data_IF_292047371475
#
_entry.id   IF_292047371475
#
_cell.length_a   1.000
_cell.length_b   1.000
_cell.length_c   1.000
_cell.angle_alpha   90.00
_cell.angle_beta   90.00
_cell.angle_gamma   90.00
#
_symmetry.space_group_name_H-M   'P 1'
#
loop_
_entity.id
_entity.type
_entity.pdbx_description
1 polymer ?
#
# COMPACT_ATOMS: atom_id res chain seq x y z
N UNK A 1 -29.65 -11.88 -5.92
CA UNK A 1 -29.09 -12.20 -6.53
C UNK A 1 -28.85 -10.79 -7.79
N UNK A 2 -28.18 -10.07 -7.35
CA UNK A 2 -28.37 -8.57 -7.56
C UNK A 2 -26.27 -8.13 -7.89
N UNK A 3 -25.76 -8.74 -9.05
CA UNK A 3 -24.44 -8.58 -9.21
C UNK A 3 -23.98 -7.23 -8.88
N UNK A 4 -23.65 -6.12 -7.92
CA UNK A 4 -23.32 -5.31 -8.19
C UNK A 4 -21.43 -4.60 -8.66
N UNK A 5 -21.39 -4.61 -10.07
CA UNK A 5 -20.36 -4.73 -10.46
C UNK A 5 -20.61 -3.38 -10.60
N UNK A 6 -19.55 -2.17 -9.71
CA UNK A 6 -19.19 -0.59 -10.25
C UNK A 6 -18.02 -0.57 -9.60
N UNK A 7 -16.52 -1.54 -10.13
CA UNK A 7 -15.52 -0.09 -9.55
C UNK A 7 -14.78 0.49 -10.49
N UNK A 8 -14.98 0.66 -11.52
CA UNK A 8 -14.43 0.78 -12.74
C UNK A 8 -15.08 2.30 -13.19
N UNK A 9 -14.26 3.33 -12.69
CA UNK A 9 -14.23 4.88 -13.10
C UNK A 9 -13.33 5.56 -11.82
N UNK A 10 -12.53 4.98 -11.79
CA UNK A 10 -11.02 6.11 -11.67
C UNK A 10 -9.82 5.44 -12.51
N UNK A 11 -10.06 6.04 -13.49
CA UNK A 11 -8.91 6.55 -14.55
C UNK A 11 -7.64 7.31 -13.83
N UNK A 12 -6.76 5.85 -12.98
CA UNK A 12 -6.03 6.90 -12.54
C UNK A 12 -4.61 7.17 -13.27
N UNK A 13 -4.67 8.21 -13.72
CA UNK A 13 -3.38 8.64 -14.47
C UNK A 13 -2.30 8.83 -14.10
N UNK A 14 -1.26 8.86 -14.38
CA UNK A 14 0.06 8.82 -13.65
C UNK A 14 0.44 9.73 -12.85
N UNK A 15 0.99 9.91 -11.80
CA UNK A 15 2.00 11.41 -11.31
C UNK A 15 0.59 12.20 -10.47
N UNK A 16 0.59 12.15 -9.17
CA UNK A 16 1.23 12.81 -8.15
C UNK A 16 1.19 11.97 -7.05
N UNK A 17 2.07 13.14 -5.98
CA UNK A 17 2.64 12.57 -4.53
C UNK A 17 1.63 13.19 -3.42
N UNK A 18 0.71 13.78 -4.33
CA UNK A 18 -0.50 15.24 -3.99
C UNK A 18 -1.46 14.64 -3.17
N UNK A 19 -2.23 13.01 -3.73
CA UNK A 19 -3.25 12.62 -3.02
C UNK A 19 -2.36 12.00 -1.38
N UNK A 20 -0.94 11.92 -1.03
CA UNK A 20 -0.86 11.68 0.42
C UNK A 20 -0.98 12.96 1.37
N UNK A 21 -0.96 14.24 0.68
CA UNK A 21 -0.96 15.64 1.71
C UNK A 21 -2.33 15.33 1.82
N UNK A 22 -3.52 15.29 1.02
CA UNK A 22 -5.06 15.89 1.10
C UNK A 22 -5.49 15.02 2.70
N UNK A 23 -4.86 13.58 2.63
CA UNK A 23 -5.58 12.81 3.55
C UNK A 23 -4.59 12.84 4.85
N UNK A 24 -3.46 13.00 4.71
CA UNK A 24 -2.39 13.63 5.94
C UNK A 24 -3.04 15.25 6.50
N UNK A 25 -3.59 15.99 5.63
CA UNK A 25 -3.83 17.24 6.47
C UNK A 25 -5.25 17.11 6.79
N UNK A 26 -6.37 16.10 6.52
CA UNK A 26 -7.47 15.74 7.45
C UNK A 26 -7.32 14.48 8.78
N UNK A 27 -6.08 14.46 8.43
CA UNK A 27 -5.50 13.22 9.55
C UNK A 27 -4.83 14.19 11.03
N UNK A 28 -4.04 14.90 10.61
CA UNK A 28 -3.53 16.06 11.51
C UNK A 28 -4.91 17.01 11.90
N UNK A 29 -5.77 17.69 11.29
CA UNK A 29 -7.30 18.10 12.10
C UNK A 29 -8.01 17.18 13.06
N UNK A 30 -7.81 15.69 12.19
CA UNK A 30 -8.78 14.89 13.40
C UNK A 30 -7.86 14.48 14.48
N UNK A 31 -6.21 14.46 14.75
CA UNK A 31 -5.78 14.43 15.69
C UNK A 31 -5.88 15.44 16.58
N UNK A 32 -5.93 16.73 16.22
CA UNK A 32 -6.30 17.84 16.93
C UNK A 32 -7.50 18.07 17.47
N UNK A 33 -8.95 17.79 16.34
CA UNK A 33 -10.15 17.74 17.35
C UNK A 33 -10.21 17.06 18.22
N UNK A 34 -9.36 15.61 18.23
CA UNK A 34 -9.65 14.29 19.64
C UNK A 34 -8.88 14.65 20.86
N UNK A 35 -7.66 15.61 20.54
CA UNK A 35 -6.81 16.14 21.47
C UNK A 35 -7.71 17.13 22.46
N UNK A 36 -8.82 18.22 21.69
CA UNK A 36 -9.85 19.18 22.40
C UNK A 36 -10.70 19.17 23.20
N UNK A 37 -10.98 17.46 23.00
CA UNK A 37 -11.81 16.93 23.75
C UNK A 37 -11.81 16.17 24.72
N UNK A 38 -10.55 16.44 25.34
CA UNK A 38 -10.21 15.46 26.26
C UNK A 38 -10.13 16.94 27.53
N UNK A 39 -11.17 16.93 27.92
CA UNK A 39 -11.58 17.45 28.97
C UNK A 39 -10.71 17.50 30.50
N UNK A 40 -9.35 17.45 30.83
CA UNK A 40 -8.94 16.60 31.79
C UNK A 40 -9.15 17.71 33.33
N UNK A 41 -9.95 16.91 33.68
CA UNK A 41 -10.39 17.77 35.37
C UNK A 41 -8.79 17.07 35.87
N UNK A 42 -8.23 18.39 36.60
CA UNK A 42 -7.22 18.21 37.50
C UNK A 42 -7.45 18.62 38.67
N UNK A 43 -7.80 17.34 39.13
CA UNK A 43 -7.68 17.11 40.94
C UNK A 43 -6.62 16.43 41.30
N UNK A 44 -5.28 17.23 41.56
CA UNK A 44 -4.25 16.82 42.30
C UNK A 44 -4.81 15.85 43.89
N UNK A 45 -4.73 14.71 43.80
CA UNK A 45 -4.10 14.28 45.04
C UNK A 45 -2.86 12.44 44.67
N UNK A 46 -2.56 12.42 45.48
CA UNK A 46 -1.09 11.35 45.70
C UNK A 46 -2.08 9.96 45.43
N UNK A 47 -1.44 9.02 44.33
CA UNK A 47 -1.19 7.66 44.24
C UNK A 47 -0.67 7.02 43.00
N UNK A 48 0.80 6.08 43.60
CA UNK A 48 1.52 5.30 43.26
C UNK A 48 0.55 4.33 42.29
N UNK A 49 -0.68 4.27 41.91
CA UNK A 49 -1.27 3.37 40.68
C UNK A 49 -0.48 3.37 39.52
N UNK A 50 0.10 2.06 39.28
CA UNK A 50 0.45 1.90 37.91
C UNK A 50 -0.29 2.12 37.28
N UNK A 51 0.05 3.20 35.98
CA UNK A 51 -0.90 3.49 35.01
C UNK A 51 -0.80 2.66 34.16
N UNK A 52 -1.72 1.70 34.18
CA UNK A 52 -1.47 0.65 32.90
C UNK A 52 -1.44 1.42 31.65
N UNK A 53 -0.74 1.65 30.75
CA UNK A 53 -0.17 2.43 29.55
C UNK A 53 -1.52 1.86 28.87
N UNK A 54 -2.46 2.86 28.78
CA UNK A 54 -3.45 2.69 27.99
C UNK A 54 -2.39 2.86 26.90
N UNK A 55 -2.78 1.72 25.61
CA UNK A 55 -2.03 1.61 24.45
C UNK A 55 -2.71 2.75 23.68
N UNK A 56 -2.33 4.41 23.40
CA UNK A 56 -2.52 5.08 22.75
C UNK A 56 -3.79 4.89 21.45
N UNK A 57 -4.97 4.58 21.07
CA UNK A 57 -5.79 3.92 20.06
C UNK A 57 -5.23 4.55 19.06
N UNK A 58 -5.14 6.19 19.22
CA UNK A 58 -4.74 6.90 17.71
C UNK A 58 -3.14 6.30 17.61
N UNK A 59 -2.25 6.18 18.10
CA UNK A 59 -0.95 5.91 17.86
C UNK A 59 -0.82 4.28 16.84
N UNK A 60 -1.84 3.18 17.47
CA UNK A 60 -2.25 2.28 17.05
C UNK A 60 -2.98 2.12 15.43
N UNK A 61 -4.08 3.20 15.54
CA UNK A 61 -4.60 3.93 13.91
C UNK A 61 -3.77 4.29 13.05
N UNK A 62 -3.08 5.12 13.87
CA UNK A 62 -1.69 5.76 13.03
C UNK A 62 -0.60 4.46 12.33
N UNK A 63 -0.45 3.48 13.12
CA UNK A 63 0.02 2.52 12.52
C UNK A 63 -0.27 1.49 11.50
N UNK A 64 -1.45 1.32 11.46
CA UNK A 64 -2.60 0.80 10.60
C UNK A 64 -2.21 1.22 9.51
N UNK A 65 -2.69 2.62 9.34
CA UNK A 65 -3.05 3.75 8.05
C UNK A 65 -1.54 3.21 7.48
N UNK A 66 -0.58 3.65 8.15
CA UNK A 66 1.01 3.54 7.62
C UNK A 66 1.52 2.35 6.87
N UNK A 67 1.14 1.27 7.51
CA UNK A 67 0.99 -0.17 6.77
C UNK A 67 0.40 -0.05 5.95
N UNK A 68 -0.75 0.16 5.97
CA UNK A 68 -1.74 0.39 4.39
C UNK A 68 -1.25 0.96 3.40
N UNK A 69 -0.70 2.29 3.57
CA UNK A 69 -0.06 2.94 2.44
C UNK A 69 1.14 2.16 2.31
N UNK A 70 2.08 1.59 3.12
CA UNK A 70 3.23 0.50 2.64
C UNK A 70 2.82 -0.66 1.89
N UNK A 71 1.81 -0.90 2.27
CA UNK A 71 1.18 -2.10 1.38
C UNK A 71 0.44 -2.08 0.06
N UNK A 72 -0.29 -0.71 -0.30
CA UNK A 72 -0.11 -0.19 -1.57
C UNK A 72 0.94 0.27 -1.93
N UNK A 73 2.07 0.64 -1.72
CA UNK A 73 2.94 1.24 -2.47
C UNK A 73 3.55 -0.52 -3.35
N UNK A 74 3.84 -1.36 -2.55
CA UNK A 74 4.31 -2.70 -2.82
C UNK A 74 3.28 -3.24 -3.60
N UNK A 75 1.74 -3.39 -3.76
CA UNK A 75 0.90 -3.64 -4.71
C UNK A 75 0.83 -2.72 -6.09
N UNK A 76 1.10 -1.47 -5.99
CA UNK A 76 1.32 -1.11 -7.11
C UNK A 76 2.85 -1.60 -7.80
N UNK A 77 3.69 -1.69 -7.36
CA UNK A 77 4.63 -2.31 -8.03
C UNK A 77 4.55 -3.47 -8.46
N UNK A 78 3.94 -4.51 -7.74
CA UNK A 78 3.19 -5.96 -7.80
C UNK A 78 2.55 -5.07 -9.58
N UNK A 79 1.59 -4.57 -9.45
CA UNK A 79 0.53 -4.35 -10.94
C UNK A 79 1.29 -3.98 -11.82
N UNK A 80 2.42 -2.89 -11.42
CA UNK A 80 3.44 -2.86 -12.87
C UNK A 80 4.62 -3.63 -13.53
N UNK A 81 5.10 -4.84 -12.51
CA UNK A 81 5.89 -6.20 -13.11
C UNK A 81 4.25 -6.60 -13.80
N UNK A 82 3.53 -7.03 -13.74
CA UNK A 82 2.90 -7.92 -14.42
C UNK A 82 2.17 -7.67 -15.60
N UNK A 83 1.74 -6.11 -15.48
CA UNK A 83 1.64 -4.93 -16.72
C UNK A 83 2.51 -5.47 -17.86
N UNK A 84 3.68 -6.11 -18.17
CA UNK A 84 5.05 -6.45 -18.40
C UNK A 84 5.65 -8.03 -18.35
N UNK A 85 4.69 -8.65 -17.90
CA UNK A 85 4.58 -9.73 -18.17
C UNK A 85 4.07 -10.53 -19.43
N UNK A 86 4.90 -11.22 -19.97
CA UNK A 86 3.97 -12.42 -21.06
C UNK A 86 2.80 -13.44 -20.40
N UNK A 87 1.83 -12.64 -20.23
CA UNK A 87 0.96 -13.30 -20.05
C UNK A 87 -0.76 -13.55 -20.86
N UNK A 88 -0.95 -14.37 -21.37
CA UNK A 88 -2.31 -14.43 -21.94
C UNK A 88 -3.65 -14.38 -21.52
N UNK A 89 -3.41 -14.53 -20.10
CA UNK A 89 -4.81 -14.97 -19.36
C UNK A 89 -4.66 -12.85 -18.89
N UNK A 90 -6.14 -12.73 -19.31
CA UNK A 90 -6.81 -11.26 -18.75
C UNK A 90 -6.99 -11.29 -17.24
N UNK A 91 -6.73 -12.49 -16.42
CA UNK A 91 -6.64 -12.32 -14.95
C UNK A 91 -5.55 -12.33 -14.08
N UNK A 92 -5.73 -11.93 -13.08
CA UNK A 92 -4.54 -11.09 -11.80
C UNK A 92 -3.80 -12.87 -11.50
N UNK A 93 -2.86 -12.80 -11.98
CA UNK A 93 -1.79 -13.43 -11.47
C UNK A 93 -1.40 -14.04 -9.84
N UNK A 94 -1.67 -14.55 -9.11
CA UNK A 94 -1.13 -14.13 -7.39
C UNK A 94 0.55 -13.91 -7.06
N UNK A 95 0.87 -13.37 -6.41
CA UNK A 95 2.31 -13.08 -6.06
C UNK A 95 3.27 -14.17 -6.54
N UNK A 96 3.16 -14.98 -5.73
CA UNK A 96 4.33 -16.31 -6.08
C UNK A 96 4.07 -16.48 -7.95
N UNK A 97 3.12 -16.72 -8.53
CA UNK A 97 2.98 -16.94 -9.86
C UNK A 97 3.87 -15.44 -10.70
N UNK A 98 3.20 -14.27 -10.13
CA UNK A 98 4.18 -13.34 -10.83
C UNK A 98 5.52 -13.02 -10.81
N UNK A 99 5.99 -13.79 -9.76
CA UNK A 99 7.08 -13.75 -9.11
C UNK A 99 8.41 -14.60 -10.11
N UNK A 100 7.41 -16.31 -9.78
CA UNK A 100 7.97 -16.92 -11.03
C UNK A 100 8.23 -16.63 -12.55
N UNK A 101 6.64 -15.81 -13.13
CA UNK A 101 6.83 -15.46 -14.30
C UNK A 101 7.96 -14.65 -14.46
N UNK A 102 7.97 -13.62 -13.74
CA UNK A 102 8.96 -12.47 -13.81
C UNK A 102 10.33 -13.06 -14.05
N UNK A 103 10.70 -14.25 -13.13
CA UNK A 103 12.43 -14.38 -13.35
C UNK A 103 12.66 -15.64 -14.36
N UNK A 104 11.28 -16.01 -14.81
CA UNK A 104 10.90 -17.41 -16.27
C UNK A 104 11.66 -16.26 -17.75
N UNK A 105 10.69 -15.26 -17.51
CA UNK A 105 10.82 -14.32 -18.67
C UNK A 105 12.12 -13.31 -18.36
N UNK A 106 12.72 -12.93 -17.28
CA UNK A 106 13.98 -12.36 -17.79
C UNK A 106 15.12 -13.33 -18.43
N UNK A 107 15.18 -14.17 -17.60
CA UNK A 107 16.00 -15.69 -18.38
C UNK A 107 15.69 -16.09 -19.36
N UNK A 108 14.50 -15.85 -20.30
CA UNK A 108 14.16 -16.53 -21.53
C UNK A 108 14.57 -15.32 -22.31
N UNK A 109 14.55 -13.64 -21.93
CA UNK A 109 15.00 -13.11 -22.70
C UNK A 109 16.50 -12.77 -22.73
N UNK A 110 16.94 -13.23 -21.84
CA UNK A 110 18.67 -13.06 -21.71
C UNK A 110 18.99 -14.25 -22.74
N UNK A 111 18.46 -15.29 -23.10
CA UNK A 111 19.02 -16.41 -23.67
C UNK A 111 18.40 -16.29 -25.06
N UNK A 112 17.56 -15.47 -25.56
CA UNK A 112 17.18 -14.89 -26.79
C UNK A 112 18.21 -14.37 -27.06
N UNK A 113 18.71 -13.08 -26.51
CA UNK A 113 19.63 -11.78 -27.22
C UNK A 113 21.25 -12.62 -27.15
N UNK A 114 21.46 -14.14 -26.40
CA UNK A 114 22.76 -14.92 -26.81
C UNK A 114 22.71 -15.49 -28.02
N UNK A 115 21.44 -15.96 -28.29
CA UNK A 115 21.11 -16.60 -29.65
C UNK A 115 21.65 -15.51 -30.64
N UNK A 116 21.01 -14.52 -30.72
CA UNK A 116 21.08 -13.47 -31.54
C UNK A 116 22.37 -12.89 -32.03
N UNK A 117 23.48 -13.06 -30.93
CA UNK A 117 24.45 -12.11 -30.85
C UNK A 117 25.21 -13.92 -31.63
N UNK A 118 25.17 -14.89 -31.14
CA UNK A 118 25.66 -15.69 -31.80
C UNK A 118 25.19 -15.41 -33.23
N UNK A 119 23.99 -15.79 -34.05
CA UNK A 119 23.47 -15.44 -35.28
C UNK A 119 24.08 -14.05 -35.88
N UNK A 120 24.81 -13.09 -35.58
CA UNK A 120 25.40 -11.97 -36.16
C UNK A 120 26.84 -12.20 -36.32
N UNK A 121 27.60 -13.19 -35.37
CA UNK A 121 29.10 -13.65 -35.79
C UNK A 121 29.46 -14.35 -36.68
#
# INVERSE_FOLDING_TARGET
MDNSFSCDEILFSPLDNSTNSLFDEHRQQMSLYLSSTDTTKQTKLSSNYRKKRKLNTIQREEATVREKHRMLKLNRAYSQLRYVLPVENKFKLSRIETLRTACNYISMLADLLKQDDSLIN
#
